data_IF_148406756009
#
_entry.id   IF_148406756009
#
_cell.length_a   1.000
_cell.length_b   1.000
_cell.length_c   1.000
_cell.angle_alpha   90.00
_cell.angle_beta   90.00
_cell.angle_gamma   90.00
#
_symmetry.space_group_name_H-M   'P 1'
#
loop_
_entity.id
_entity.type
_entity.pdbx_description
1 polymer ?
#
# COMPACT_ATOMS: atom_id res chain seq x y z
N UNK A 1 13.21 15.19 -2.01
CA UNK A 1 13.34 16.47 -2.89
C UNK A 1 12.24 16.29 -4.15
N UNK A 2 12.21 15.51 -4.85
CA UNK A 2 11.00 15.07 -5.98
C UNK A 2 9.89 14.42 -5.26
N UNK A 3 9.84 13.86 -4.43
CA UNK A 3 8.25 13.43 -3.68
C UNK A 3 7.34 14.52 -2.96
N UNK A 4 9.03 15.45 -2.56
CA UNK A 4 8.00 17.00 -1.63
C UNK A 4 7.53 17.82 -2.69
N UNK A 5 8.34 18.29 -4.00
CA UNK A 5 7.83 18.69 -5.11
C UNK A 5 6.86 18.17 -5.59
N UNK A 6 6.50 16.62 -6.24
CA UNK A 6 5.75 16.23 -7.38
C UNK A 6 4.71 15.60 -6.90
N UNK A 7 4.75 15.21 -5.41
CA UNK A 7 4.31 13.97 -4.87
C UNK A 7 4.18 12.37 -5.39
N UNK A 8 3.71 11.74 -4.94
CA UNK A 8 4.28 9.91 -5.00
C UNK A 8 3.48 9.41 -6.44
N UNK A 9 2.08 10.34 -6.76
CA UNK A 9 1.17 9.71 -7.61
C UNK A 9 1.94 10.54 -9.10
N UNK A 10 2.61 11.13 -9.10
CA UNK A 10 3.42 11.81 -10.15
C UNK A 10 5.14 10.92 -10.31
N UNK A 11 5.73 10.57 -9.52
CA UNK A 11 6.78 10.09 -9.49
C UNK A 11 6.95 8.43 -9.72
N UNK A 12 5.40 8.21 -9.43
CA UNK A 12 5.16 6.42 -9.38
C UNK A 12 4.57 6.04 -10.77
N UNK A 13 4.12 7.58 -11.19
CA UNK A 13 3.42 7.05 -12.68
C UNK A 13 3.55 6.28 -13.39
N UNK A 14 5.14 6.02 -14.33
CA UNK A 14 5.92 5.56 -14.97
C UNK A 14 6.11 3.88 -14.53
N UNK A 15 6.18 3.94 -12.81
CA UNK A 15 6.19 2.47 -12.35
C UNK A 15 4.95 1.58 -12.41
N UNK A 16 3.75 2.47 -11.88
CA UNK A 16 2.15 1.79 -12.57
C UNK A 16 2.14 1.43 -13.62
N UNK A 17 2.77 2.31 -14.92
CA UNK A 17 2.66 2.09 -16.43
C UNK A 17 3.10 0.71 -16.51
N UNK A 18 4.30 0.53 -16.61
CA UNK A 18 5.14 -0.90 -16.98
C UNK A 18 4.69 -1.72 -15.86
N UNK A 19 4.16 -1.69 -15.02
CA UNK A 19 3.32 -2.62 -14.05
C UNK A 19 2.16 -3.36 -14.97
N UNK A 20 1.25 -2.46 -15.11
CA UNK A 20 0.35 -3.03 -16.08
C UNK A 20 0.52 -3.34 -17.23
N UNK A 21 1.37 -2.80 -17.72
CA UNK A 21 1.96 -3.61 -19.10
C UNK A 21 2.90 -4.50 -19.26
N UNK A 22 3.31 -5.15 -17.72
CA UNK A 22 3.86 -6.44 -17.77
C UNK A 22 2.69 -7.39 -17.38
N UNK A 23 1.52 -6.79 -16.55
CA UNK A 23 0.78 -7.72 -16.13
C UNK A 23 -0.47 -8.21 -17.52
N UNK A 24 -0.59 -6.98 -18.47
CA UNK A 24 -1.28 -7.18 -19.80
C UNK A 24 -0.88 -7.73 -21.23
N UNK A 25 0.54 -6.90 -21.27
CA UNK A 25 1.08 -7.70 -22.37
C UNK A 25 2.21 -8.59 -21.84
N UNK A 26 3.19 -8.56 -20.83
CA UNK A 26 3.87 -10.00 -20.54
C UNK A 26 5.26 -9.36 -21.38
N UNK A 27 6.12 -10.14 -20.51
CA UNK A 27 7.66 -10.18 -21.73
C UNK A 27 8.01 -11.51 -22.14
N UNK A 28 8.33 -11.48 -23.74
CA UNK A 28 8.21 -12.35 -24.95
C UNK A 28 9.74 -12.94 -24.53
N UNK A 29 9.87 -13.98 -24.28
CA UNK A 29 10.92 -15.15 -24.25
C UNK A 29 11.10 -15.56 -25.29
N UNK A 30 12.05 -15.62 -26.30
CA UNK A 30 12.65 -16.92 -27.49
C UNK A 30 13.78 -17.49 -26.61
N UNK A 31 13.30 -18.97 -26.57
CA UNK A 31 14.02 -19.65 -26.46
C UNK A 31 14.25 -20.77 -27.52
N UNK A 32 15.57 -21.33 -27.86
CA UNK A 32 15.85 -21.99 -28.68
C UNK A 32 14.46 -23.34 -29.63
N UNK A 33 13.76 -23.61 -28.56
CA UNK A 33 12.81 -24.67 -28.69
C UNK A 33 11.71 -24.38 -28.77
N UNK A 34 10.77 -22.67 -27.96
CA UNK A 34 9.86 -22.23 -28.40
C UNK A 34 9.73 -20.73 -27.89
N UNK A 35 8.99 -20.05 -27.98
CA UNK A 35 8.65 -18.51 -27.44
C UNK A 35 7.40 -18.43 -26.37
N UNK A 36 8.13 -18.20 -25.07
CA UNK A 36 7.31 -18.05 -24.08
C UNK A 36 6.65 -16.46 -23.93
N UNK A 37 5.69 -16.24 -23.11
CA UNK A 37 5.19 -15.16 -22.65
C UNK A 37 4.85 -15.17 -21.33
N UNK A 38 5.42 -14.17 -20.26
CA UNK A 38 5.58 -14.48 -19.41
C UNK A 38 4.96 -13.39 -18.63
N UNK A 39 4.27 -13.24 -17.71
CA UNK A 39 3.12 -12.21 -17.15
C UNK A 39 3.58 -12.27 -15.95
N UNK A 40 3.69 -11.03 -15.48
CA UNK A 40 3.70 -10.37 -14.21
C UNK A 40 2.62 -9.61 -13.05
N UNK A 41 2.89 -9.86 -11.78
CA UNK A 41 1.66 -9.12 -10.87
C UNK A 41 2.15 -8.05 -9.51
N UNK A 42 1.90 -7.31 -9.70
CA UNK A 42 1.87 -6.73 -8.20
C UNK A 42 1.79 -7.68 -7.05
N UNK A 43 2.69 -7.94 -6.33
CA UNK A 43 1.99 -8.99 -5.35
C UNK A 43 1.92 -8.33 -3.89
N UNK A 44 3.12 -8.19 -3.61
CA UNK A 44 3.37 -6.62 -2.17
C UNK A 44 4.45 -5.77 -2.89
N UNK A 45 4.11 -4.67 -1.38
CA UNK A 45 5.04 -3.52 -1.61
C UNK A 45 5.57 -3.27 0.24
N UNK A 46 6.79 -3.50 -0.46
CA UNK A 46 7.94 -4.32 1.02
C UNK A 46 8.70 -2.76 1.14
N UNK A 47 9.08 -2.03 2.58
CA UNK A 47 9.97 -1.57 2.77
C UNK A 47 10.23 -0.75 4.38
N UNK A 48 9.93 0.39 4.62
CA UNK A 48 10.44 1.07 5.60
C UNK A 48 8.87 1.66 5.50
N UNK A 49 8.42 1.98 7.19
CA UNK A 49 7.36 2.05 7.64
C UNK A 49 6.71 3.01 7.05
N UNK A 50 7.75 4.19 6.91
CA UNK A 50 7.79 5.59 6.00
C UNK A 50 7.27 5.29 4.76
N UNK A 51 8.03 4.89 3.91
CA UNK A 51 8.22 4.51 2.73
C UNK A 51 6.84 3.64 1.97
N UNK A 52 6.54 2.70 2.80
CA UNK A 52 5.20 2.31 2.50
C UNK A 52 3.84 2.86 2.67
N UNK A 53 4.47 3.34 3.78
CA UNK A 53 2.76 4.49 4.30
C UNK A 53 2.98 5.41 3.31
N UNK A 54 4.11 6.15 2.77
CA UNK A 54 3.58 6.82 1.72
C UNK A 54 2.89 6.89 0.57
N UNK A 55 3.21 5.32 0.16
CA UNK A 55 3.20 4.57 -1.34
C UNK A 55 1.45 4.65 -1.27
N UNK A 56 0.94 3.49 -0.11
CA UNK A 56 0.29 2.98 0.36
C UNK A 56 -0.84 4.57 0.31
N UNK A 57 -0.82 5.91 0.83
CA UNK A 57 -1.56 6.83 0.96
C UNK A 57 -1.89 6.76 2.89
N UNK A 58 -1.47 5.99 3.48
CA UNK A 58 -1.39 6.24 4.77
C UNK A 58 -0.89 7.15 5.41
N UNK A 59 -1.30 7.86 6.85
CA UNK A 59 -0.33 8.83 7.63
C UNK A 59 1.24 8.21 7.58
N UNK A 60 1.84 8.70 7.66
CA UNK A 60 3.25 8.63 7.64
C UNK A 60 3.89 9.12 9.01
N UNK A 61 2.80 8.93 10.04
CA UNK A 61 3.42 9.48 11.60
C UNK A 61 2.89 8.61 12.54
N UNK A 62 3.78 7.75 13.37
CA UNK A 62 3.09 7.27 14.24
C UNK A 62 2.66 7.90 15.58
N UNK A 63 2.87 8.94 15.56
CA UNK A 63 2.09 9.87 16.56
C UNK A 63 0.76 10.36 16.37
N UNK A 64 0.33 9.94 14.64
CA UNK A 64 -0.61 10.07 14.25
C UNK A 64 -2.15 9.04 14.69
N UNK A 65 -3.15 10.13 15.86
CA UNK A 65 -4.54 8.60 16.04
C UNK A 65 -4.59 8.07 15.75
N UNK A 66 -4.74 7.77 14.11
CA UNK A 66 -5.12 6.35 13.20
C UNK A 66 -3.37 6.21 12.59
N UNK A 67 -2.75 5.55 13.25
CA UNK A 67 -1.40 5.45 12.87
C UNK A 67 -1.67 4.09 11.89
N UNK A 68 -1.85 3.15 12.13
CA UNK A 68 -1.98 1.70 11.95
C UNK A 68 -2.41 1.34 10.30
N UNK A 69 -1.72 0.94 9.37
CA UNK A 69 -2.10 0.58 8.08
C UNK A 69 -2.75 -0.48 7.90
N UNK A 70 -3.03 -1.50 8.88
CA UNK A 70 -3.58 -2.59 8.96
C UNK A 70 -5.09 -2.70 9.81
N UNK A 71 -5.31 -1.87 10.58
CA UNK A 71 -6.17 -1.64 11.42
C UNK A 71 -7.02 0.00 11.50
N UNK A 72 -7.61 -0.04 11.82
CA UNK A 72 -8.71 1.19 12.67
C UNK A 72 -8.50 1.65 14.00
N UNK A 73 -7.62 1.25 14.42
CA UNK A 73 -7.59 1.22 15.93
C UNK A 73 -7.25 3.21 15.69
N UNK A 74 -7.47 3.40 17.28
CA UNK A 74 -7.07 4.59 17.67
C UNK A 74 -5.54 4.29 18.69
N UNK A 75 -4.73 5.13 18.63
CA UNK A 75 -3.30 5.27 19.29
C UNK A 75 -3.66 5.39 20.95
N UNK A 76 -4.48 5.82 20.95
CA UNK A 76 -4.87 6.01 22.77
C UNK A 76 -5.17 4.43 23.36
N UNK A 77 -5.32 3.58 22.31
CA UNK A 77 -5.91 2.44 22.83
C UNK A 77 -5.00 1.57 22.65
N UNK A 78 -3.47 1.78 22.19
CA UNK A 78 -2.76 0.71 21.61
C UNK A 78 -2.18 -0.20 22.99
N UNK A 79 -2.13 0.10 24.21
CA UNK A 79 -1.69 -0.26 25.39
C UNK A 79 -3.18 -1.31 25.75
N UNK A 80 -3.97 -1.57 25.21
CA UNK A 80 -5.39 -1.73 25.75
C UNK A 80 -5.86 -3.18 25.17
N UNK A 81 -5.52 -3.11 23.52
CA UNK A 81 -6.08 -3.81 22.57
C UNK A 81 -4.95 -4.95 22.62
N UNK A 82 -4.80 -6.34 22.35
CA UNK A 82 -3.72 -7.05 22.50
C UNK A 82 -4.23 -8.11 21.42
N UNK A 83 -5.43 -8.18 20.96
CA UNK A 83 -6.06 -9.31 20.28
C UNK A 83 -6.63 -8.98 18.61
N UNK A 84 -6.60 -8.95 17.39
CA UNK A 84 -6.99 -8.82 16.35
C UNK A 84 -8.54 -8.48 16.48
N UNK A 85 -9.14 -9.67 16.74
CA UNK A 85 -11.08 -9.78 16.97
C UNK A 85 -11.15 -8.07 17.96
N UNK A 86 -10.30 -7.71 18.26
CA UNK A 86 -10.74 -6.43 19.42
C UNK A 86 -10.62 -4.97 18.16
N UNK A 87 -10.20 -5.49 16.89
CA UNK A 87 -9.90 -3.97 16.10
C UNK A 87 -10.69 -4.48 14.87
N UNK A 88 -11.39 -3.44 14.34
CA UNK A 88 -11.88 -2.78 12.92
C UNK A 88 -10.56 -3.01 12.07
N UNK A 89 -10.98 -4.09 11.04
CA UNK A 89 -9.77 -4.32 10.11
C UNK A 89 -9.88 -3.69 9.12
N UNK A 90 -8.91 -2.79 8.39
CA UNK A 90 -9.29 -2.56 7.08
C UNK A 90 -9.17 -3.26 6.09
N UNK A 91 -10.40 -3.44 5.33
CA UNK A 91 -11.37 -3.70 3.82
C UNK A 91 -11.23 -2.65 2.94
N UNK A 92 -11.40 -3.11 1.75
CA UNK A 92 -11.44 -1.82 0.41
C UNK A 92 -12.68 -1.53 0.66
N UNK A 93 -14.04 -2.22 1.17
CA UNK A 93 -15.49 -1.17 1.54
C UNK A 93 -14.96 -0.01 2.32
N UNK A 94 -14.57 -0.32 3.79
CA UNK A 94 -14.46 0.91 4.14
C UNK A 94 -12.98 1.62 4.41
N UNK A 95 -12.32 1.45 3.32
CA UNK A 95 -11.26 2.35 2.75
C UNK A 95 -12.14 3.05 1.81
N UNK A 96 -12.66 2.64 1.07
CA UNK A 96 -13.14 3.72 -0.01
C UNK A 96 -13.96 4.82 0.90
N UNK A 97 -15.22 4.06 1.67
CA UNK A 97 -15.11 4.70 2.40
C UNK A 97 -14.47 5.99 3.54
N UNK A 98 -13.60 5.56 3.82
CA UNK A 98 -12.49 6.50 4.63
C UNK A 98 -11.83 7.52 3.22
N UNK A 99 -11.35 7.16 1.87
CA UNK A 99 -11.11 7.71 1.38
C UNK A 99 -12.33 8.85 0.83
N UNK A 100 -13.18 8.61 1.07
CA UNK A 100 -14.16 9.77 0.67
C UNK A 100 -14.87 10.51 1.77
N UNK A 101 -14.70 9.91 2.38
CA UNK A 101 -14.37 10.91 3.82
C UNK A 101 -13.46 12.22 3.97
N UNK A 102 -12.08 11.95 3.12
CA UNK A 102 -11.49 12.93 3.32
C UNK A 102 -10.82 13.67 4.34
N UNK A 103 -10.69 12.91 5.57
CA UNK A 103 -10.72 13.02 6.80
C UNK A 103 -9.52 12.05 7.64
N UNK A 104 -8.01 12.77 7.14
CA UNK A 104 -6.81 11.99 7.70
C UNK A 104 -6.82 11.47 8.78
N UNK A 105 -7.07 12.67 9.99
CA UNK A 105 -7.35 12.33 11.36
C UNK A 105 -8.22 11.60 11.72
N UNK A 106 -9.14 11.41 11.23
CA UNK A 106 -10.45 10.27 12.07
C UNK A 106 -10.24 8.75 10.89
N UNK A 107 -9.27 8.81 9.97
CA UNK A 107 -8.97 7.54 8.39
C UNK A 107 -7.89 7.25 9.15
N UNK A 108 -6.80 7.77 8.89
CA UNK A 108 -5.51 7.46 8.84
C UNK A 108 -4.77 7.18 7.61
N UNK A 109 -5.76 8.00 6.63
CA UNK A 109 -5.96 7.61 5.21
C UNK A 109 -5.79 9.21 4.69
N UNK A 110 -4.50 9.51 4.43
CA UNK A 110 -3.83 10.72 3.72
C UNK A 110 -4.61 11.20 2.10
N UNK A 111 -4.25 9.93 1.57
CA UNK A 111 -4.44 9.79 -0.09
C UNK A 111 -4.94 8.49 -0.58
N UNK A 112 -5.24 8.43 -1.72
CA UNK A 112 -5.71 6.95 -2.67
C UNK A 112 -4.12 6.36 -2.49
N UNK A 113 -3.89 4.87 -2.19
CA UNK A 113 -2.52 4.59 -2.99
C UNK A 113 -2.29 4.40 -4.56
N UNK A 114 -1.18 4.78 -4.90
CA UNK A 114 -0.64 5.20 -5.89
C UNK A 114 -0.60 3.73 -7.14
N UNK A 115 -1.13 3.14 -6.33
CA UNK A 115 -0.85 1.18 -6.62
C UNK A 115 -2.41 1.06 -7.57
N UNK A 116 -3.62 1.42 -6.73
CA UNK A 116 -4.29 1.24 -7.57
C UNK A 116 -5.27 1.02 -8.58
N UNK A 117 -4.15 1.32 -8.79
CA UNK A 117 -4.49 0.57 -10.50
C UNK A 117 -3.62 -0.30 -11.86
N UNK A 118 -3.03 -0.99 -10.54
CA UNK A 118 -2.59 -2.39 -10.71
C UNK A 118 -3.55 -3.25 -10.72
N UNK A 119 -3.48 -4.51 -11.41
CA UNK A 119 -4.48 -5.68 -11.19
C UNK A 119 -4.03 -6.33 -9.76
N UNK A 120 -5.54 -6.48 -9.47
CA UNK A 120 -5.44 -6.92 -7.78
C UNK A 120 -4.66 -6.76 -7.21
N UNK A 121 -4.29 -5.63 -6.69
CA UNK A 121 -3.66 -4.97 -5.86
C UNK A 121 -4.45 -4.15 -5.16
N UNK A 122 -4.57 -4.41 -4.32
CA UNK A 122 -5.03 -3.84 -3.05
C UNK A 122 -4.68 -2.62 -1.62
N UNK A 123 -4.37 -2.42 -0.68
CA UNK A 123 -3.64 -2.21 0.04
C UNK A 123 -3.94 -2.78 1.60
N UNK A 124 -5.14 -3.15 1.33
CA UNK A 124 -6.12 -3.29 2.66
C UNK A 124 -5.87 -5.48 2.24
N UNK A 125 -5.81 -5.47 0.87
CA UNK A 125 -5.35 -7.42 0.44
C UNK A 125 -4.22 -7.72 0.46
N UNK A 126 -3.61 -6.81 0.30
CA UNK A 126 -1.77 -6.61 -0.53
C UNK A 126 -0.92 -6.67 0.67
N UNK A 127 -1.12 -6.98 2.03
CA UNK A 127 -0.88 -6.94 3.51
C UNK A 127 0.54 -7.09 3.51
N UNK A 128 1.71 -6.37 3.47
CA UNK A 128 3.65 -6.96 3.48
C UNK A 128 3.79 -6.13 4.83
N UNK A 129 4.81 -7.17 5.68
CA UNK A 129 5.24 -6.76 6.78
C UNK A 129 7.27 -7.01 6.73
N UNK A 130 7.49 -6.21 6.67
CA UNK A 130 9.21 -6.15 6.49
C UNK A 130 10.00 -6.69 8.08
N UNK A 131 10.50 -7.33 8.14
CA UNK A 131 11.01 -8.45 9.18
C UNK A 131 12.26 -7.23 9.88
N UNK A 132 13.02 -6.97 9.14
CA UNK A 132 14.03 -5.71 9.47
C UNK A 132 13.87 -4.26 9.68
N UNK A 133 12.28 -3.91 9.34
CA UNK A 133 11.53 -2.74 9.85
C UNK A 133 10.59 -2.51 10.72
N UNK A 134 9.85 -3.76 10.68
CA UNK A 134 8.81 -3.71 11.68
C UNK A 134 9.07 -4.35 13.06
N UNK A 135 9.82 -5.06 13.23
CA UNK A 135 10.17 -6.02 14.14
C UNK A 135 11.63 -5.45 14.78
N UNK A 136 12.68 -5.58 14.14
CA UNK A 136 13.78 -5.37 14.36
C UNK A 136 14.28 -3.70 14.37
N UNK A 137 13.96 -3.26 14.28
CA UNK A 137 13.92 -1.20 14.50
C UNK A 137 12.90 -0.38 15.12
#
# INVERSE_FOLDING_TARGET
LDRNYFGNSIVTAKILDELKLLETTGVNINLQTKNLTIYFKLALVTGDNLGVHSLLGFSESFNHPKFCRFCRMNKSQINEIYDESQVEIRTEKNYQEDITKNDSKTTGIVGPCVFLGASDFHPTKNISVDVMHDILE
#
